data_IF_727078350506
#
_entry.id   IF_727078350506
#
_cell.length_a   1.000
_cell.length_b   1.000
_cell.length_c   1.000
_cell.angle_alpha   90.00
_cell.angle_beta   90.00
_cell.angle_gamma   90.00
#
_symmetry.space_group_name_H-M   'P 1'
#
loop_
_entity.id
_entity.type
_entity.pdbx_description
1 polymer ?
#
# COMPACT_ATOMS: atom_id res chain seq x y z
N UNK A 1 -6.79 -76.96 49.18
CA UNK A 1 -6.51 -75.17 48.72
C UNK A 1 -8.20 -74.74 48.99
N UNK A 2 -8.26 -73.68 49.15
CA UNK A 2 -9.47 -73.64 49.76
C UNK A 2 -10.77 -72.93 48.15
N UNK A 3 -12.30 -73.74 48.66
CA UNK A 3 -13.18 -73.20 48.38
C UNK A 3 -13.48 -71.81 47.14
N UNK A 4 -14.58 -71.54 46.60
CA UNK A 4 -16.15 -72.42 46.35
C UNK A 4 -16.84 -71.80 45.05
N UNK A 5 -17.64 -72.40 44.82
CA UNK A 5 -19.50 -71.64 44.03
C UNK A 5 -19.26 -71.72 42.64
N UNK A 6 -19.58 -71.88 41.85
CA UNK A 6 -21.51 -72.39 41.62
C UNK A 6 -21.97 -70.95 41.71
N UNK A 7 -22.47 -70.52 40.65
CA UNK A 7 -23.43 -71.43 39.76
C UNK A 7 -24.27 -69.82 38.35
N UNK A 8 -25.21 -70.10 37.38
CA UNK A 8 -24.86 -69.61 36.09
C UNK A 8 -25.84 -68.24 35.50
N UNK A 9 -26.06 -67.67 34.62
CA UNK A 9 -26.81 -67.41 33.76
C UNK A 9 -27.75 -65.76 34.46
N UNK A 10 -27.65 -64.80 33.10
CA UNK A 10 -28.75 -64.48 31.94
C UNK A 10 -28.48 -63.11 31.95
N UNK A 11 -28.96 -63.17 30.51
CA UNK A 11 -29.19 -61.60 30.06
C UNK A 11 -28.37 -60.72 29.45
N UNK A 12 -28.12 -60.34 28.05
CA UNK A 12 -27.41 -59.39 27.61
C UNK A 12 -28.10 -58.11 27.57
N UNK A 13 -28.69 -57.54 28.80
CA UNK A 13 -29.36 -55.84 28.53
C UNK A 13 -28.23 -54.94 27.92
N UNK A 14 -29.62 -54.37 26.92
CA UNK A 14 -28.87 -53.67 25.46
C UNK A 14 -28.14 -52.34 26.56
N UNK A 15 -27.22 -51.27 24.86
CA UNK A 15 -26.75 -50.75 25.62
C UNK A 15 -27.65 -49.25 25.81
N UNK A 16 -26.98 -48.58 26.85
CA UNK A 16 -27.95 -46.97 27.18
C UNK A 16 -27.91 -46.37 25.49
N UNK A 17 -28.77 -44.93 25.03
CA UNK A 17 -29.29 -44.41 24.10
C UNK A 17 -28.51 -43.19 24.21
N UNK A 18 -27.18 -42.85 23.53
CA UNK A 18 -26.67 -42.03 23.49
C UNK A 18 -26.92 -40.31 23.73
N UNK A 19 -26.33 -40.07 24.47
CA UNK A 19 -26.49 -38.39 25.21
C UNK A 19 -26.56 -37.43 24.00
N UNK A 20 -27.56 -37.06 23.23
CA UNK A 20 -27.36 -35.60 22.40
C UNK A 20 -27.03 -34.57 22.58
N UNK A 21 -25.47 -34.76 22.49
CA UNK A 21 -24.59 -33.38 22.12
C UNK A 21 -25.79 -31.81 21.86
N UNK A 22 -25.47 -31.30 23.26
CA UNK A 22 -26.43 -29.90 22.96
C UNK A 22 -25.23 -29.25 22.04
N UNK A 23 -25.34 -28.72 20.76
CA UNK A 23 -24.74 -27.96 19.83
C UNK A 23 -25.14 -26.20 20.35
N UNK A 24 -24.45 -25.79 21.12
CA UNK A 24 -24.03 -24.37 21.31
C UNK A 24 -24.55 -24.00 20.13
N UNK A 25 -25.77 -22.47 19.70
CA UNK A 25 -25.63 -22.05 18.59
C UNK A 25 -24.08 -20.76 18.77
N UNK A 26 -23.58 -21.29 17.04
CA UNK A 26 -22.72 -20.54 16.46
C UNK A 26 -22.77 -19.27 16.32
N UNK A 27 -22.06 -17.83 17.21
CA UNK A 27 -22.71 -16.79 17.24
C UNK A 27 -21.67 -16.29 16.09
N UNK A 28 -23.03 -16.14 14.48
CA UNK A 28 -22.97 -15.86 13.26
C UNK A 28 -22.55 -14.32 13.51
N UNK A 29 -20.90 -13.96 13.35
CA UNK A 29 -20.69 -12.52 13.13
C UNK A 29 -20.97 -12.22 11.80
N UNK A 30 -22.34 -11.71 11.84
CA UNK A 30 -22.65 -10.94 10.75
C UNK A 30 -21.56 -9.42 10.66
N UNK A 31 -20.82 -9.68 9.05
CA UNK A 31 -20.14 -8.87 8.32
C UNK A 31 -21.36 -7.39 8.06
N UNK A 32 -21.29 -6.56 8.83
CA UNK A 32 -21.85 -5.18 8.42
C UNK A 32 -21.19 -5.05 7.16
N UNK A 33 -22.15 -5.06 6.13
CA UNK A 33 -21.70 -4.77 4.51
C UNK A 33 -21.10 -3.29 5.01
N UNK A 34 -19.64 -3.39 4.13
CA UNK A 34 -18.66 -2.52 4.26
C UNK A 34 -19.57 -1.57 3.35
N UNK A 35 -20.22 -0.60 3.75
CA UNK A 35 -20.61 0.73 3.15
C UNK A 35 -19.74 1.48 2.42
N UNK A 36 -19.19 1.37 1.08
CA UNK A 36 -17.94 1.82 0.71
C UNK A 36 -18.49 3.30 1.00
N UNK A 37 -17.95 4.36 1.18
CA UNK A 37 -18.74 5.74 1.41
C UNK A 37 -18.55 6.14 -0.33
N UNK A 38 -19.56 6.71 -0.70
CA UNK A 38 -19.83 7.35 -2.09
C UNK A 38 -18.57 8.49 -2.59
N UNK A 39 -17.79 7.99 -3.37
CA UNK A 39 -16.58 9.29 -4.02
C UNK A 39 -17.67 9.87 -4.64
N UNK A 40 -19.27 10.22 -4.43
CA UNK A 40 -19.99 10.29 -5.45
C UNK A 40 -19.88 12.19 -4.46
N UNK A 41 -19.35 12.74 -5.73
CA UNK A 41 -19.67 14.35 -5.91
C UNK A 41 -20.35 14.71 -4.63
N UNK A 42 -20.07 14.69 -3.56
CA UNK A 42 -20.43 15.07 -2.52
C UNK A 42 -20.09 16.11 -1.16
N UNK A 43 -20.17 17.27 -0.90
CA UNK A 43 -19.20 17.98 0.04
C UNK A 43 -19.58 17.27 1.43
N UNK A 44 -18.67 17.19 2.37
CA UNK A 44 -18.87 17.05 3.81
C UNK A 44 -20.57 17.56 4.31
N UNK A 45 -20.79 19.18 3.25
CA UNK A 45 -22.18 19.63 3.63
C UNK A 45 -23.25 18.44 2.44
N UNK A 46 -23.14 18.13 1.94
CA UNK A 46 -24.33 16.58 1.24
C UNK A 46 -24.76 17.74 -0.06
N UNK A 47 -23.92 19.07 -0.38
CA UNK A 47 -24.59 19.42 -1.77
C UNK A 47 -23.50 18.74 -2.90
N UNK A 48 -24.06 18.57 -4.14
CA UNK A 48 -23.15 17.74 -5.03
C UNK A 48 -22.41 18.28 -5.11
N UNK A 49 -21.33 18.22 -5.87
CA UNK A 49 -19.63 18.35 -6.87
C UNK A 49 -19.82 18.11 -8.25
N UNK A 50 -20.73 19.44 -8.40
CA UNK A 50 -21.13 19.30 -10.71
C UNK A 50 -20.16 20.33 -11.03
N UNK A 51 -18.97 20.59 -10.97
CA UNK A 51 -18.02 21.30 -11.06
C UNK A 51 -16.55 21.60 -10.73
N UNK A 52 -15.74 21.50 -12.00
CA UNK A 52 -14.18 21.67 -11.24
C UNK A 52 -14.21 22.83 -10.52
N UNK A 53 -14.44 23.68 -10.14
CA UNK A 53 -13.72 24.55 -9.47
C UNK A 53 -14.84 24.47 -8.09
N UNK A 54 -15.55 23.99 -7.75
CA UNK A 54 -16.40 23.48 -6.43
C UNK A 54 -15.11 22.13 -6.27
N UNK A 55 -14.98 21.43 -6.90
CA UNK A 55 -14.06 20.14 -6.60
C UNK A 55 -12.49 21.07 -6.37
N UNK A 56 -12.05 21.44 -6.87
CA UNK A 56 -10.87 22.19 -6.57
C UNK A 56 -11.28 22.78 -5.25
N UNK A 57 -11.64 24.03 -4.95
CA UNK A 57 -11.80 24.70 -3.90
C UNK A 57 -12.68 24.38 -2.76
N UNK A 58 -13.02 23.18 -2.80
CA UNK A 58 -14.19 22.62 -1.55
C UNK A 58 -13.69 21.28 -1.13
N UNK A 59 -14.27 20.22 -2.39
CA UNK A 59 -13.82 18.82 -2.30
C UNK A 59 -12.54 18.29 -1.82
N UNK A 60 -11.80 18.76 -2.84
CA UNK A 60 -10.19 18.32 -2.27
C UNK A 60 -9.67 18.68 -1.27
N UNK A 61 -9.87 20.11 -0.48
CA UNK A 61 -9.30 20.39 0.59
C UNK A 61 -10.11 19.59 1.57
N UNK A 62 -11.29 19.71 1.98
CA UNK A 62 -12.49 18.81 2.46
C UNK A 62 -11.15 17.30 2.02
N UNK A 63 -11.30 16.73 1.84
CA UNK A 63 -10.72 14.86 1.48
C UNK A 63 -9.83 14.64 2.12
N UNK A 64 -8.69 16.03 1.65
CA UNK A 64 -6.99 15.84 1.66
C UNK A 64 -7.21 16.12 3.74
N UNK A 65 -8.01 16.94 4.08
CA UNK A 65 -8.41 17.11 5.87
C UNK A 65 -8.68 15.64 6.36
N UNK A 66 -9.66 14.56 5.42
CA UNK A 66 -9.94 14.10 6.00
C UNK A 66 -8.50 12.81 6.01
N UNK A 67 -7.96 12.54 5.11
CA UNK A 67 -7.14 12.26 5.04
C UNK A 67 -6.04 11.97 5.98
N UNK A 68 -5.41 13.39 6.04
CA UNK A 68 -4.83 14.06 7.35
C UNK A 68 -5.02 13.24 8.70
N UNK A 69 -6.48 13.64 8.97
CA UNK A 69 -7.03 13.27 10.16
C UNK A 69 -7.34 12.02 10.36
N UNK A 70 -7.26 10.76 9.57
CA UNK A 70 -7.93 9.69 9.77
C UNK A 70 -7.05 8.15 9.18
N UNK A 71 -5.82 8.65 8.43
CA UNK A 71 -5.48 7.67 7.55
C UNK A 71 -3.91 7.87 7.76
N UNK A 72 -3.22 9.05 6.88
CA UNK A 72 -2.10 9.63 6.82
C UNK A 72 -1.16 10.08 8.38
N UNK A 73 -2.28 11.04 8.80
CA UNK A 73 -1.66 11.79 9.72
C UNK A 73 -1.41 13.29 8.91
N UNK A 74 -0.89 14.40 9.78
CA UNK A 74 -0.87 15.48 9.61
C UNK A 74 0.54 15.41 9.07
N UNK A 75 0.66 16.39 7.48
CA UNK A 75 1.87 16.24 6.80
C UNK A 75 2.59 17.23 7.79
N UNK A 76 4.28 16.84 7.48
CA UNK A 76 5.53 17.90 8.24
C UNK A 76 5.50 19.10 7.66
N UNK A 77 5.79 20.48 8.52
CA UNK A 77 5.90 22.01 7.81
C UNK A 77 6.67 21.63 6.84
N UNK A 78 6.91 22.43 5.69
CA UNK A 78 7.76 22.82 4.67
C UNK A 78 8.93 22.67 5.44
N UNK A 79 10.29 22.03 4.77
CA UNK A 79 11.43 22.42 4.80
C UNK A 79 12.05 23.54 4.46
N UNK A 80 12.90 23.68 5.54
CA UNK A 80 13.56 25.12 5.48
C UNK A 80 14.78 25.61 4.77
N UNK A 81 15.17 24.30 4.12
CA UNK A 81 16.47 23.46 3.23
C UNK A 81 16.56 22.66 2.39
N UNK A 82 16.74 22.69 1.10
CA UNK A 82 16.71 21.58 0.51
C UNK A 82 18.11 21.54 -0.50
N UNK A 83 18.77 20.65 -0.10
CA UNK A 83 20.01 20.53 -1.17
C UNK A 83 20.36 19.02 -1.87
N UNK A 84 20.94 19.36 -2.99
CA UNK A 84 21.33 18.80 -3.88
C UNK A 84 22.66 18.47 -4.46
N UNK A 85 23.20 17.47 -3.99
CA UNK A 85 24.75 17.04 -4.24
C UNK A 85 24.87 15.93 -5.11
N UNK A 86 25.31 16.12 -6.77
CA UNK A 86 24.68 15.24 -7.32
C UNK A 86 26.23 14.40 -8.17
N UNK A 87 26.50 12.95 -8.44
CA UNK A 87 27.63 12.80 -8.75
C UNK A 87 27.52 11.95 -10.12
N UNK A 88 28.01 11.43 -11.12
CA UNK A 88 27.86 10.93 -12.30
C UNK A 88 27.79 12.09 -13.66
N UNK A 89 27.79 11.44 -14.66
CA UNK A 89 27.62 11.41 -16.26
C UNK A 89 26.57 12.24 -16.60
N UNK A 90 26.07 13.01 -17.51
CA UNK A 90 24.85 13.46 -18.18
C UNK A 90 23.57 12.58 -18.20
N UNK A 91 24.03 11.21 -18.63
CA UNK A 91 22.69 10.43 -18.68
C UNK A 91 22.70 9.75 -17.74
N UNK A 92 23.54 9.66 -16.61
CA UNK A 92 22.81 8.77 -15.04
C UNK A 92 23.55 9.42 -14.63
N UNK A 93 23.01 9.79 -13.45
CA UNK A 93 23.48 10.61 -11.91
C UNK A 93 22.58 9.78 -10.77
N UNK A 94 23.73 9.89 -9.65
CA UNK A 94 23.51 9.67 -8.42
C UNK A 94 23.03 11.01 -7.46
N UNK A 95 22.23 11.66 -7.38
CA UNK A 95 21.40 12.87 -6.57
C UNK A 95 21.20 12.55 -4.79
N UNK A 96 22.48 13.15 -4.46
CA UNK A 96 21.84 13.20 -2.50
C UNK A 96 20.80 14.47 -2.51
N UNK A 97 19.58 14.14 -2.04
CA UNK A 97 18.58 15.28 -1.59
C UNK A 97 18.75 15.14 -0.17
N UNK A 98 19.25 16.16 0.30
CA UNK A 98 19.39 16.21 1.77
C UNK A 98 18.58 17.27 2.10
N UNK A 99 17.02 17.23 2.94
CA UNK A 99 15.84 18.18 3.51
C UNK A 99 16.16 18.20 4.84
N UNK A 100 16.06 19.68 5.13
CA UNK A 100 15.97 19.87 6.88
C UNK A 100 14.94 21.16 7.01
N UNK A 101 14.71 20.93 8.33
CA UNK A 101 13.72 21.61 8.68
C UNK A 101 13.57 21.44 10.38
N UNK A 102 11.90 20.91 11.10
CA UNK A 102 11.75 20.31 11.70
C UNK A 102 12.42 18.76 12.76
N UNK A 103 13.21 18.32 11.15
CA UNK A 103 14.23 17.56 11.24
C UNK A 103 15.31 17.02 10.24
N UNK A 104 15.68 16.69 10.30
CA UNK A 104 16.69 16.25 9.25
C UNK A 104 16.59 14.88 8.30
N UNK A 105 16.65 14.83 6.93
CA UNK A 105 16.60 13.27 6.03
C UNK A 105 17.57 13.54 5.71
N UNK A 106 18.04 12.24 4.44
CA UNK A 106 18.78 12.69 2.93
C UNK A 106 18.74 11.04 2.82
N UNK A 107 18.48 11.11 1.39
CA UNK A 107 17.85 9.64 0.47
C UNK A 107 18.69 10.37 -1.08
N UNK A 108 18.73 9.36 -1.47
CA UNK A 108 19.36 8.95 -2.99
C UNK A 108 18.26 9.07 -4.27
N UNK A 109 18.21 10.09 -4.86
CA UNK A 109 17.82 9.55 -6.11
C UNK A 109 18.65 8.88 -7.23
N UNK A 110 18.28 8.40 -7.92
CA UNK A 110 19.19 7.49 -9.10
C UNK A 110 18.23 8.38 -10.32
N UNK A 111 19.03 9.17 -11.38
CA UNK A 111 18.19 9.65 -12.59
C UNK A 111 19.10 9.61 -13.57
N UNK A 112 17.96 8.70 -14.82
CA UNK A 112 18.45 8.41 -16.11
C UNK A 112 17.89 9.63 -16.95
N UNK A 113 18.93 9.96 -17.77
CA UNK A 113 18.29 11.57 -19.28
C UNK A 113 18.92 10.74 -20.04
N UNK A 114 18.03 11.02 -21.55
CA UNK A 114 18.20 10.23 -22.82
C UNK A 114 18.93 11.56 -23.17
N UNK A 115 19.83 11.01 -24.24
CA UNK A 115 20.97 12.28 -24.34
C UNK A 115 20.10 12.56 -25.93
N UNK A 116 19.37 13.93 -25.21
CA UNK A 116 18.86 14.82 -26.38
C UNK A 116 18.48 15.88 -26.29
N UNK A 117 19.14 16.48 -25.05
CA UNK A 117 19.29 17.91 -25.27
C UNK A 117 18.30 18.74 -25.01
N UNK A 118 16.85 18.00 -24.64
CA UNK A 118 15.86 18.84 -24.73
C UNK A 118 15.03 18.32 -23.33
N UNK A 119 14.14 18.72 -22.62
CA UNK A 119 13.53 18.02 -21.37
C UNK A 119 12.21 17.53 -21.88
N UNK A 120 12.03 15.70 -21.24
CA UNK A 120 11.60 14.93 -21.73
C UNK A 120 10.38 14.61 -20.22
N UNK A 121 9.03 14.00 -20.35
CA UNK A 121 8.44 13.11 -19.39
C UNK A 121 9.05 12.43 -18.62
N UNK A 122 9.01 12.57 -17.53
CA UNK A 122 9.86 11.53 -16.78
C UNK A 122 8.85 11.08 -15.61
N UNK A 123 8.99 9.67 -15.06
CA UNK A 123 8.88 8.72 -14.44
C UNK A 123 9.56 8.93 -13.31
N UNK A 124 9.12 8.67 -12.39
CA UNK A 124 9.13 9.11 -10.73
C UNK A 124 8.57 7.79 -9.99
N UNK A 125 9.71 6.87 -9.33
CA UNK A 125 9.45 5.49 -8.54
C UNK A 125 10.24 5.46 -7.50
N UNK A 126 9.55 4.94 -6.49
CA UNK A 126 10.18 4.87 -5.02
C UNK A 126 10.39 3.42 -5.10
N UNK A 127 11.79 2.75 -5.57
CA UNK A 127 12.43 1.93 -5.19
C UNK A 127 12.61 1.01 -3.74
N UNK A 128 12.22 0.15 -3.29
CA UNK A 128 11.88 -0.46 -2.02
C UNK A 128 12.65 -2.13 -1.92
N UNK A 129 12.88 -2.35 -3.69
CA UNK A 129 13.82 -3.30 -3.69
C UNK A 129 15.09 -3.65 -4.12
N UNK A 130 15.58 -2.35 -3.78
CA UNK A 130 17.57 -1.71 -4.47
C UNK A 130 17.94 -2.39 -5.97
N UNK A 131 16.39 -2.52 -6.58
CA UNK A 131 16.94 -2.99 -7.86
C UNK A 131 17.13 -2.02 -8.93
N UNK A 132 16.97 -0.82 -9.02
CA UNK A 132 18.22 0.11 -9.74
C UNK A 132 19.23 0.20 -8.75
N UNK A 133 20.27 0.05 -9.75
CA UNK A 133 21.72 0.13 -9.63
C UNK A 133 22.08 1.89 -9.86
N UNK A 134 23.23 2.27 -10.02
CA UNK A 134 23.86 3.32 -10.41
C UNK A 134 24.23 3.46 -12.16
N UNK A 135 24.12 2.34 -12.45
CA UNK A 135 23.95 2.85 -14.48
C UNK A 135 22.66 2.47 -14.52
N UNK A 136 22.01 3.11 -16.00
CA UNK A 136 20.94 2.96 -16.65
C UNK A 136 21.03 1.57 -17.14
N UNK A 137 21.89 0.52 -17.11
CA UNK A 137 21.66 -1.01 -17.51
C UNK A 137 21.46 -1.20 -16.39
N UNK A 138 21.03 -1.51 -15.19
CA UNK A 138 20.53 -1.92 -14.47
C UNK A 138 18.82 -1.36 -14.25
N UNK A 139 18.48 -2.25 -15.28
CA UNK A 139 16.65 -2.34 -15.41
C UNK A 139 16.04 -3.63 -15.06
N UNK A 140 15.19 -4.00 -14.29
CA UNK A 140 14.61 -4.61 -13.83
C UNK A 140 12.74 -5.03 -14.14
N UNK A 141 12.01 -5.97 -14.28
CA UNK A 141 10.50 -5.64 -14.20
C UNK A 141 9.86 -5.12 -13.70
N UNK A 142 10.12 -4.75 -12.41
CA UNK A 142 9.87 -3.63 -11.53
C UNK A 142 10.34 -1.93 -11.90
N UNK A 143 11.57 -1.83 -12.38
CA UNK A 143 12.22 -0.50 -12.87
C UNK A 143 12.94 -0.64 -14.36
N UNK A 144 11.91 -0.26 -15.26
CA UNK A 144 12.35 -1.11 -16.54
C UNK A 144 13.15 0.21 -17.24
N UNK A 145 14.10 0.66 -16.98
CA UNK A 145 15.19 1.92 -17.03
C UNK A 145 15.46 2.32 -18.11
N UNK A 146 16.17 0.68 -19.28
CA UNK A 146 16.57 0.35 -20.21
C UNK A 146 15.67 1.31 -21.44
N UNK A 147 13.92 0.32 -20.87
CA UNK A 147 13.17 -0.09 -22.16
C UNK A 147 12.40 1.80 -21.87
N UNK A 148 12.54 2.76 -20.98
CA UNK A 148 12.29 4.33 -20.67
C UNK A 148 12.90 5.04 -21.67
N UNK A 149 14.01 4.47 -21.71
CA UNK A 149 15.20 5.15 -22.05
C UNK A 149 15.30 5.31 -23.57
N UNK A 150 14.92 4.22 -24.17
CA UNK A 150 14.55 3.51 -25.60
C UNK A 150 13.51 4.35 -26.12
N UNK A 151 12.35 3.92 -25.19
CA UNK A 151 11.23 4.47 -25.91
C UNK A 151 11.41 6.07 -26.10
N UNK A 152 11.91 6.89 -24.97
CA UNK A 152 12.38 8.37 -25.45
C UNK A 152 13.62 8.80 -26.13
N UNK A 153 14.30 7.66 -26.65
CA UNK A 153 15.43 7.97 -27.49
C UNK A 153 14.68 7.55 -29.04
N UNK A 154 13.25 6.78 -29.56
CA UNK A 154 12.13 6.39 -30.69
C UNK A 154 11.56 7.76 -31.24
N UNK A 155 11.27 9.05 -30.03
CA UNK A 155 9.98 9.85 -30.43
C UNK A 155 10.72 10.55 -31.14
N UNK A 156 12.19 10.91 -31.92
CA UNK A 156 12.93 11.67 -32.63
C UNK A 156 12.33 11.11 -34.03
N UNK A 157 10.97 11.73 -34.24
CA UNK A 157 10.63 11.67 -35.57
C UNK A 157 9.31 12.90 -35.88
#
# INVERSE_FOLDING_TARGET
MTSPQQQPAAALGRSPPHRAKTTTPRTTISRTATHKPRNRWSSTAATGVDDVQAWEQQRRPELLEAFQEHVYGQSLPDPEKITFDDSGGRSAKTVTITVTGAGSASFTLRLFVPDSGTPKGTFLLIDHRGSVGDDAGSSSGYAPTAKILDAAALRRR
#
